data_IF_322421580398
#
_entry.id   IF_322421580398
#
_cell.length_a   1.000
_cell.length_b   1.000
_cell.length_c   1.000
_cell.angle_alpha   90.00
_cell.angle_beta   90.00
_cell.angle_gamma   90.00
#
_symmetry.space_group_name_H-M   'P 1'
#
loop_
_entity.id
_entity.type
_entity.pdbx_description
1 polymer ?
#
# COMPACT_ATOMS: atom_id res chain seq x y z
N UNK A 1 11.06 -5.47 -4.56
CA UNK A 1 10.34 -4.43 -4.49
C UNK A 1 10.16 -3.10 -5.49
N UNK A 2 9.37 -2.61 -5.71
CA UNK A 2 10.02 -1.16 -6.28
C UNK A 2 11.10 -0.55 -5.80
N UNK A 3 11.27 0.53 -6.67
CA UNK A 3 12.50 1.44 -6.59
C UNK A 3 12.48 2.53 -5.47
N UNK A 4 11.88 2.52 -4.09
CA UNK A 4 10.82 2.85 -3.68
C UNK A 4 11.99 3.84 -2.48
N UNK A 5 12.15 5.06 -2.30
CA UNK A 5 13.21 5.67 -0.69
C UNK A 5 12.55 4.29 0.54
N UNK A 6 14.12 3.82 1.02
CA UNK A 6 14.17 2.77 2.01
C UNK A 6 13.39 3.09 2.92
N UNK A 7 13.15 4.44 3.52
CA UNK A 7 12.37 5.21 4.33
C UNK A 7 10.88 4.15 4.29
N UNK A 8 10.15 4.74 2.85
CA UNK A 8 9.17 4.22 2.47
C UNK A 8 8.61 2.57 2.19
N UNK A 9 10.19 1.74 1.86
CA UNK A 9 9.99 0.73 2.10
C UNK A 9 9.51 0.16 3.29
N UNK A 10 10.54 0.77 4.61
CA UNK A 10 10.65 0.65 6.02
C UNK A 10 9.37 0.99 6.51
N UNK A 11 8.30 1.77 5.81
CA UNK A 11 6.96 2.09 6.59
C UNK A 11 6.12 1.23 6.33
N UNK A 12 6.20 0.78 4.57
CA UNK A 12 5.11 -0.09 3.97
C UNK A 12 5.42 -1.46 5.01
N UNK A 13 6.54 -1.88 5.25
CA UNK A 13 6.96 -3.81 5.97
C UNK A 13 6.24 -3.33 7.38
N UNK A 14 6.55 -2.49 7.86
CA UNK A 14 7.18 -2.29 9.63
C UNK A 14 5.85 -1.95 9.84
N UNK A 15 4.98 -1.11 9.53
CA UNK A 15 3.92 -0.26 9.59
C UNK A 15 2.46 -0.90 9.04
N UNK A 16 2.62 -0.31 7.67
CA UNK A 16 1.49 -0.53 6.84
C UNK A 16 1.05 -2.05 6.90
N UNK A 17 2.01 -2.80 6.33
CA UNK A 17 1.46 -4.58 6.45
C UNK A 17 0.80 -5.14 7.71
N UNK A 18 1.71 -5.00 8.98
CA UNK A 18 0.86 -5.62 9.81
C UNK A 18 -0.33 -4.96 10.32
N UNK A 19 -0.22 -3.28 9.77
CA UNK A 19 -1.79 -3.02 10.23
C UNK A 19 -2.76 -3.33 8.85
N UNK A 20 -2.43 -4.00 8.01
CA UNK A 20 -3.69 -4.54 7.14
C UNK A 20 -3.94 -6.11 7.30
N UNK A 21 -2.39 -6.62 8.20
CA UNK A 21 -3.00 -8.05 7.99
C UNK A 21 -3.45 -8.24 9.35
N UNK A 22 -3.48 -7.48 10.41
CA UNK A 22 -4.37 -7.24 11.69
C UNK A 22 -5.39 -7.38 11.12
N UNK A 23 -6.22 -6.41 10.35
CA UNK A 23 -7.61 -6.63 9.63
C UNK A 23 -8.10 -7.44 8.77
N UNK A 24 -7.12 -8.69 8.51
CA UNK A 24 -7.07 -9.92 7.84
C UNK A 24 -7.12 -9.47 6.35
N UNK A 25 -6.22 -8.55 5.65
CA UNK A 25 -5.93 -7.83 4.28
C UNK A 25 -4.81 -8.33 3.97
N UNK A 26 -4.17 -8.38 2.48
CA UNK A 26 -2.71 -8.17 2.00
C UNK A 26 -2.52 -6.92 1.60
N UNK A 27 -1.34 -6.70 1.64
CA UNK A 27 -0.78 -5.96 1.45
C UNK A 27 -0.04 -5.64 0.05
N UNK A 28 -0.33 -5.48 -1.37
CA UNK A 28 0.54 -5.20 -2.07
C UNK A 28 1.13 -3.82 -2.80
N UNK A 29 2.29 -4.06 -3.42
CA UNK A 29 3.09 -3.07 -4.27
C UNK A 29 2.83 -3.48 -5.89
N UNK A 30 2.70 -2.38 -6.33
CA UNK A 30 2.27 -2.33 -7.66
C UNK A 30 3.30 -1.33 -8.46
N UNK A 31 3.89 -1.92 -9.22
CA UNK A 31 5.51 -0.99 -9.69
C UNK A 31 4.50 0.46 -10.50
N UNK A 32 4.82 1.58 -10.78
CA UNK A 32 4.03 2.83 -11.42
C UNK A 32 5.51 3.36 -12.29
N UNK A 33 4.76 4.03 -13.35
CA UNK A 33 6.06 4.75 -14.50
C UNK A 33 5.92 6.08 -13.57
N UNK A 34 7.02 6.56 -13.41
CA UNK A 34 7.24 8.14 -13.25
C UNK A 34 7.03 8.22 -11.86
N UNK A 35 8.14 7.68 -11.15
CA UNK A 35 8.41 8.00 -9.91
C UNK A 35 7.17 8.46 -8.67
N UNK A 36 6.18 7.58 -8.61
CA UNK A 36 5.33 6.87 -7.83
C UNK A 36 5.05 5.67 -7.19
N UNK A 37 3.69 5.66 -6.36
CA UNK A 37 3.60 3.93 -5.95
C UNK A 37 2.09 3.63 -6.16
N UNK A 38 1.97 2.21 -6.94
CA UNK A 38 0.08 1.88 -6.48
C UNK A 38 0.71 0.73 -5.17
N UNK A 39 -0.90 1.08 -4.52
CA UNK A 39 -0.68 -0.04 -3.62
C UNK A 39 -2.11 -0.44 -4.07
N UNK A 40 -2.22 -2.12 -3.94
CA UNK A 40 -3.41 -2.53 -4.13
C UNK A 40 -3.73 -3.57 -2.25
N UNK A 41 -4.75 -3.59 -2.10
CA UNK A 41 -5.03 -3.80 -0.77
C UNK A 41 -5.76 -5.24 -1.26
N UNK A 42 -5.95 -6.74 -0.81
CA UNK A 42 -6.88 -7.76 -1.12
C UNK A 42 -7.05 -8.35 0.34
N UNK A 43 -8.02 -9.58 0.50
CA UNK A 43 -7.95 -10.12 1.54
C UNK A 43 -9.31 -9.36 1.61
N UNK A 44 -9.62 -9.03 3.53
CA UNK A 44 -11.06 -8.85 4.18
C UNK A 44 -11.17 -6.81 3.47
N UNK A 45 -9.71 -6.22 3.27
CA UNK A 45 -9.68 -5.11 2.70
C UNK A 45 -10.77 -4.99 1.26
N UNK A 46 -10.35 -6.00 0.70
CA UNK A 46 -10.96 -5.97 -0.59
C UNK A 46 -11.99 -5.15 -0.94
N UNK A 47 -13.49 -5.22 -0.25
CA UNK A 47 -14.23 -5.09 -0.49
C UNK A 47 -14.57 -4.08 0.85
N UNK A 48 -14.04 -3.66 1.76
CA UNK A 48 -14.41 -2.87 2.78
C UNK A 48 -15.12 -1.27 2.68
N UNK A 49 -16.09 -1.12 2.07
CA UNK A 49 -16.67 0.29 1.82
C UNK A 49 -15.75 1.27 2.63
N UNK A 50 -14.86 0.91 3.82
CA UNK A 50 -14.11 2.31 4.41
C UNK A 50 -12.54 2.22 4.00
N UNK A 51 -12.48 1.45 3.00
CA UNK A 51 -10.78 1.13 2.22
C UNK A 51 -10.46 2.93 2.27
N UNK A 52 -11.18 3.59 1.56
CA UNK A 52 -10.96 4.95 0.75
C UNK A 52 -10.62 5.78 2.27
N UNK A 53 -11.08 5.81 3.35
CA UNK A 53 -10.41 6.48 4.88
C UNK A 53 -9.12 6.24 5.65
N UNK A 54 -9.28 4.60 5.02
CA UNK A 54 -8.20 4.24 5.27
C UNK A 54 -6.75 4.37 4.65
N UNK A 55 -7.02 4.49 3.28
CA UNK A 55 -6.12 4.99 2.04
C UNK A 55 -5.56 6.51 2.58
N UNK A 56 -6.77 7.77 2.80
CA UNK A 56 -6.34 9.06 2.63
C UNK A 56 -5.62 9.48 3.90
N UNK A 57 -6.56 8.39 5.32
CA UNK A 57 -5.96 8.97 6.45
C UNK A 57 -4.98 8.14 7.08
N UNK A 58 -4.80 7.07 6.62
CA UNK A 58 -3.79 6.37 7.48
C UNK A 58 -2.30 6.00 6.39
N UNK A 59 -2.90 5.38 5.11
CA UNK A 59 -1.80 5.00 4.16
C UNK A 59 -1.00 6.15 3.46
N UNK A 60 -2.13 7.08 2.70
CA UNK A 60 -1.20 8.04 2.06
C UNK A 60 -0.60 9.44 2.94
N UNK A 61 -1.05 9.47 4.82
CA UNK A 61 -0.29 10.23 5.33
C UNK A 61 1.27 9.56 6.17
N UNK A 62 1.46 8.22 6.27
CA UNK A 62 2.50 7.37 6.37
C UNK A 62 3.45 7.64 5.69
N UNK A 63 3.00 7.22 4.46
CA UNK A 63 3.82 7.25 2.88
C UNK A 63 4.67 9.09 2.36
N UNK A 64 3.78 9.86 2.74
CA UNK A 64 3.86 11.44 2.72
C UNK A 64 5.08 11.54 3.83
N UNK A 65 5.02 11.02 5.42
CA UNK A 65 5.84 11.33 6.42
C UNK A 65 6.77 10.57 6.01
N UNK A 66 7.71 9.25 5.50
CA UNK A 66 8.26 8.64 4.85
C UNK A 66 8.94 9.10 4.09
N UNK A 67 8.23 10.15 3.47
CA UNK A 67 9.08 11.12 2.47
C UNK A 67 8.99 11.10 0.60
N UNK A 68 8.02 10.52 0.88
CA UNK A 68 7.01 10.02 -0.81
C UNK A 68 6.66 11.42 -1.56
N UNK A 69 7.18 11.81 -2.17
CA UNK A 69 6.78 12.93 -3.53
C UNK A 69 5.91 12.63 -4.52
N UNK A 70 6.10 11.40 -5.04
CA UNK A 70 5.64 11.22 -6.06
C UNK A 70 3.81 10.65 -6.05
N UNK A 71 3.01 9.98 -6.70
CA UNK A 71 1.56 10.21 -6.98
C UNK A 71 1.40 8.79 -5.98
N UNK A 72 0.26 8.73 -5.54
CA UNK A 72 0.04 7.40 -4.23
C UNK A 72 -1.38 7.25 -4.92
N UNK A 73 -1.53 5.86 -5.66
CA UNK A 73 -2.88 5.22 -6.10
C UNK A 73 -3.35 4.03 -4.67
N UNK A 74 -3.77 3.93 -4.25
CA UNK A 74 -4.37 2.99 -3.56
C UNK A 74 -5.93 2.14 -4.03
N UNK A 75 -5.69 1.18 -4.39
CA UNK A 75 -7.00 0.22 -4.53
C UNK A 75 -7.01 -0.94 -3.50
N UNK A 76 -7.95 -1.56 -3.96
CA UNK A 76 -8.90 -2.35 -3.20
C UNK A 76 -9.51 -3.46 -4.02
N UNK A 77 -9.31 -4.84 -3.81
CA UNK A 77 -10.31 -6.29 -5.13
C UNK A 77 -9.11 -7.28 -4.56
N UNK A 78 -10.67 -8.22 -5.25
CA UNK A 78 -10.07 -9.64 -5.31
C UNK A 78 -9.30 -10.17 -6.45
N UNK A 79 -9.16 -9.24 -6.85
CA UNK A 79 -8.30 -9.28 -8.27
C UNK A 79 -6.89 -8.61 -8.30
N UNK A 80 -6.27 -9.52 -7.58
CA UNK A 80 -4.67 -8.82 -7.22
C UNK A 80 -4.45 -8.40 -8.83
N UNK A 81 -3.69 -6.63 -9.34
CA UNK A 81 -2.94 -6.82 -10.76
C UNK A 81 -1.92 -7.08 -11.03
N UNK A 82 -1.26 -7.05 -12.22
CA UNK A 82 -0.71 -7.85 -12.42
C UNK A 82 1.04 -7.09 -12.15
N UNK A 83 2.24 -7.95 -11.87
CA UNK A 83 3.04 -7.04 -11.46
C UNK A 83 3.44 -6.49 -9.76
N UNK A 84 2.24 -6.73 -9.52
CA UNK A 84 2.13 -6.82 -7.80
C UNK A 84 2.84 -7.67 -7.19
N UNK A 85 3.89 -6.83 -5.97
CA UNK A 85 4.14 -7.62 -5.09
C UNK A 85 4.09 -7.82 -4.19
N UNK A 86 3.70 -8.85 -3.20
CA UNK A 86 2.97 -8.85 -1.61
C UNK A 86 4.09 -8.23 -0.88
N UNK A 87 3.94 -7.21 0.04
CA UNK A 87 4.90 -6.76 1.29
C UNK A 87 4.38 -7.75 2.36
N UNK A 88 5.57 -8.43 2.82
CA UNK A 88 5.57 -8.81 4.14
C UNK A 88 5.73 -8.04 5.37
N UNK A 89 5.72 -8.42 6.81
CA UNK A 89 6.59 -7.53 7.87
C UNK A 89 7.58 -8.19 7.86
#
# INVERSE_FOLDING_TARGET
>A
MPDLPEPVVRTLREVVAPLVEADGGVLYVVRKAGGGVRLHLAGACAGCPGFRITSSEVIEPALRAAGLKGDIDVSAGWTVPEGAERVTP
#
